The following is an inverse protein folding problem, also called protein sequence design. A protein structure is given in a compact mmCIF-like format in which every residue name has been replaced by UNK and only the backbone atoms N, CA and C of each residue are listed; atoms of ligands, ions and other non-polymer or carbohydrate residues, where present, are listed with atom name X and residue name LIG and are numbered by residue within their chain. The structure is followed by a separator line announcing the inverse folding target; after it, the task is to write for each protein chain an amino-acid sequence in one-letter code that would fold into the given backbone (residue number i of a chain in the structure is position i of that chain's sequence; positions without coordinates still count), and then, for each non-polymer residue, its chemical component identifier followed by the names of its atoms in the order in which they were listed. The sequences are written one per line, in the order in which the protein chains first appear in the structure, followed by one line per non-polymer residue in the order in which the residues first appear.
data_IF_604311571244
#
_entry.id   IF_604311571244
#
_cell.length_a   1.000
_cell.length_b   1.000
_cell.length_c   1.000
_cell.angle_alpha   90.00
_cell.angle_beta   90.00
_cell.angle_gamma   90.00
#
_symmetry.space_group_name_H-M   'P 1'
#
loop_
_entity.id
_entity.type
_entity.pdbx_description
1 polymer ?
#
# COMPACT_ATOMS: atom_id res chain seq x y z
N UNK A 1 20.18 -12.40 -35.00
CA UNK A 1 19.48 -11.04 -35.45
C UNK A 1 19.27 -10.49 -34.78
N UNK A 2 19.32 -9.05 -34.57
CA UNK A 2 19.17 -8.28 -33.59
C UNK A 2 17.48 -7.99 -33.25
N UNK A 3 17.08 -7.56 -34.72
CA UNK A 3 15.21 -7.10 -34.54
C UNK A 3 14.39 -8.64 -35.00
N UNK A 4 13.80 -8.91 -34.21
CA UNK A 4 12.53 -10.31 -34.74
C UNK A 4 12.35 -9.50 -35.52
N UNK A 5 12.01 -10.15 -36.86
CA UNK A 5 11.41 -9.33 -37.71
C UNK A 5 9.49 -10.15 -37.97
N UNK A 6 9.06 -10.87 -37.03
CA UNK A 6 7.74 -11.47 -37.11
C UNK A 6 6.84 -10.95 -35.60
N UNK A 7 5.96 -10.07 -35.80
CA UNK A 7 5.20 -9.27 -34.82
C UNK A 7 4.75 -10.54 -33.78
N UNK A 8 4.44 -10.11 -32.85
CA UNK A 8 3.36 -11.62 -31.76
C UNK A 8 1.90 -11.26 -32.81
N UNK A 9 1.49 -12.64 -32.48
CA UNK A 9 -0.17 -12.55 -32.93
C UNK A 9 0.23 -12.32 -35.24
N UNK A 10 1.01 -12.40 -35.86
CA UNK A 10 1.00 -12.64 -36.70
C UNK A 10 0.74 -14.34 -37.40
N UNK A 11 -1.04 -14.40 -38.32
CA UNK A 11 -1.14 -15.45 -38.64
C UNK A 11 -0.11 -16.25 -39.82
N UNK A 12 -0.36 -17.56 -39.16
CA UNK A 12 0.73 -18.33 -40.32
C UNK A 12 2.27 -18.01 -39.91
N UNK A 13 2.75 -17.73 -38.72
CA UNK A 13 4.47 -17.47 -38.33
C UNK A 13 4.38 -17.97 -37.13
N UNK A 14 5.05 -18.35 -36.60
CA UNK A 14 5.78 -18.81 -35.39
C UNK A 14 6.38 -18.42 -34.50
N UNK A 15 6.10 -18.16 -33.06
CA UNK A 15 6.72 -17.49 -32.09
C UNK A 15 7.64 -18.21 -30.77
N UNK A 16 8.95 -17.74 -30.39
CA UNK A 16 9.58 -18.12 -29.85
C UNK A 16 8.91 -17.89 -28.32
N UNK A 17 9.07 -18.28 -27.10
CA UNK A 17 9.55 -18.43 -25.83
C UNK A 17 9.87 -16.68 -25.57
N UNK A 18 11.35 -16.44 -26.47
CA UNK A 18 11.43 -14.84 -26.03
C UNK A 18 10.74 -13.81 -26.60
N UNK A 19 10.02 -14.63 -27.75
CA UNK A 19 8.64 -13.15 -27.68
C UNK A 19 7.76 -13.04 -26.64
N UNK A 20 7.52 -14.10 -26.05
CA UNK A 20 6.17 -13.90 -25.28
C UNK A 20 6.86 -13.46 -23.69
N UNK A 21 8.05 -13.85 -23.40
CA UNK A 21 8.79 -13.17 -22.13
C UNK A 21 8.78 -11.58 -22.77
N UNK A 22 9.27 -11.13 -23.58
CA UNK A 22 9.23 -9.67 -24.14
C UNK A 22 7.70 -9.32 -23.93
N UNK A 23 6.47 -9.77 -24.39
CA UNK A 23 5.33 -9.48 -24.56
C UNK A 23 5.16 -9.24 -22.51
N UNK A 24 5.81 -10.33 -22.00
CA UNK A 24 5.69 -10.19 -20.13
C UNK A 24 5.73 -8.84 -19.98
N UNK A 25 6.96 -8.50 -20.34
CA UNK A 25 8.18 -6.84 -20.07
C UNK A 25 7.06 -6.20 -20.14
N UNK A 26 6.47 -6.00 -21.49
CA UNK A 26 5.57 -4.51 -21.84
C UNK A 26 4.39 -4.88 -21.30
N UNK A 27 3.92 -5.92 -20.77
CA UNK A 27 2.81 -5.65 -20.21
C UNK A 27 2.98 -5.35 -18.62
N UNK A 28 3.43 -5.39 -18.28
CA UNK A 28 4.13 -5.45 -17.13
C UNK A 28 5.02 -4.02 -16.71
N UNK A 29 5.12 -3.34 -18.16
CA UNK A 29 5.71 -2.16 -17.96
C UNK A 29 7.51 -2.11 -16.91
N UNK A 30 7.63 -3.09 -17.70
CA UNK A 30 9.60 -3.38 -17.20
C UNK A 30 9.09 -3.33 -15.73
N UNK A 31 8.32 -4.11 -14.71
CA UNK A 31 7.99 -4.03 -13.00
C UNK A 31 8.22 -5.54 -13.10
N UNK A 32 8.96 -6.12 -12.33
CA UNK A 32 8.79 -7.03 -11.25
C UNK A 32 8.08 -7.11 -10.15
N UNK A 33 7.34 -8.31 -9.52
CA UNK A 33 6.42 -8.18 -8.70
C UNK A 33 5.42 -9.18 -8.59
N UNK A 34 4.48 -9.29 -7.64
CA UNK A 34 3.49 -9.77 -7.14
C UNK A 34 2.28 -9.28 -7.66
N UNK A 35 1.62 -10.14 -8.47
CA UNK A 35 0.16 -9.29 -9.06
C UNK A 35 -0.81 -8.30 -8.41
N UNK A 36 -1.16 -8.80 -7.23
CA UNK A 36 -1.65 -8.06 -6.52
C UNK A 36 -1.05 -8.29 -5.19
N UNK A 37 -1.80 -7.08 -3.77
CA UNK A 37 -1.53 -7.20 -3.01
C UNK A 37 -1.45 -7.97 -1.78
N UNK A 38 -2.63 -9.44 -1.69
CA UNK A 38 -2.58 -10.73 -1.71
C UNK A 38 -2.07 -11.75 -2.15
N UNK A 39 -1.16 -11.82 -3.16
CA UNK A 39 -0.70 -12.76 -4.25
C UNK A 39 0.83 -13.20 -3.07
N UNK A 40 0.87 -14.60 -3.37
CA UNK A 40 1.95 -15.67 -2.87
C UNK A 40 2.08 -14.78 -1.22
N UNK A 41 1.55 -14.68 -0.48
CA UNK A 41 1.84 -14.00 0.46
C UNK A 41 2.44 -15.48 1.77
N UNK A 42 3.07 -14.77 2.41
CA UNK A 42 4.27 -16.16 3.40
C UNK A 42 3.80 -15.45 4.61
N UNK A 43 3.05 -16.85 5.49
CA UNK A 43 2.94 -16.84 6.96
C UNK A 43 3.42 -18.11 7.36
N UNK A 44 3.00 -17.73 8.49
CA UNK A 44 4.05 -19.17 9.64
C UNK A 44 2.65 -20.00 9.67
N UNK A 45 2.91 -21.73 9.27
CA UNK A 45 2.10 -22.27 9.50
C UNK A 45 0.89 -22.01 10.62
N UNK A 46 -0.42 -22.58 10.31
CA UNK A 46 -1.53 -22.66 11.40
C UNK A 46 -1.52 -23.65 12.54
N UNK A 47 -0.48 -24.46 12.04
CA UNK A 47 0.46 -25.95 13.48
C UNK A 47 1.16 -25.06 13.69
N UNK A 48 2.18 -24.91 14.86
CA UNK A 48 3.79 -24.15 15.05
C UNK A 48 4.37 -25.38 14.37
N UNK A 49 5.40 -24.90 13.57
CA UNK A 49 6.40 -25.93 12.99
C UNK A 49 7.72 -25.16 12.27
N UNK A 50 8.33 -25.85 11.74
CA UNK A 50 9.83 -25.11 10.98
C UNK A 50 9.74 -24.88 9.52
N UNK A 51 8.33 -24.48 9.01
CA UNK A 51 8.16 -24.20 7.89
C UNK A 51 7.36 -23.22 7.81
N UNK A 52 6.99 -22.49 6.60
CA UNK A 52 6.06 -21.54 6.27
C UNK A 52 5.23 -21.71 5.35
N UNK A 53 3.94 -21.18 5.16
CA UNK A 53 2.97 -21.11 4.07
C UNK A 53 3.38 -19.96 3.01
N UNK A 54 3.35 -20.43 1.91
CA UNK A 54 2.89 -19.34 0.53
C UNK A 54 1.32 -19.83 0.31
N UNK A 55 0.67 -18.43 0.25
CA UNK A 55 -0.62 -18.33 -0.59
C UNK A 55 -0.95 -18.22 -1.44
N UNK A 56 -1.83 -18.64 -2.40
CA UNK A 56 -2.16 -18.61 -3.91
C UNK A 56 -2.03 -16.88 -4.06
N UNK A 57 -1.60 -16.88 -5.52
CA UNK A 57 -1.58 -15.52 -6.51
C UNK A 57 -0.76 -16.29 -7.57
N UNK A 58 -0.44 -14.87 -8.02
CA UNK A 58 0.71 -14.73 -9.26
C UNK A 58 1.86 -13.40 -9.21
N UNK A 59 2.63 -13.96 -10.06
CA UNK A 59 3.87 -12.89 -9.83
C UNK A 59 4.30 -12.40 -11.44
N UNK A 60 4.91 -11.63 -11.47
CA UNK A 60 6.40 -11.16 -12.78
C UNK A 60 7.51 -11.09 -12.36
N UNK A 61 8.20 -11.68 -13.02
CA UNK A 61 9.60 -12.08 -12.58
C UNK A 61 10.95 -11.65 -13.76
N UNK A 62 11.39 -10.42 -13.57
CA UNK A 62 12.71 -10.23 -14.25
C UNK A 62 13.26 -10.79 -14.77
N UNK A 63 14.07 -11.62 -15.62
CA UNK A 63 15.54 -12.25 -16.15
C UNK A 63 16.74 -11.23 -15.98
N UNK A 64 17.45 -11.77 -14.94
CA UNK A 64 18.63 -11.17 -14.71
C UNK A 64 19.77 -11.49 -14.61
N UNK A 65 19.91 -13.15 -15.55
CA UNK A 65 21.38 -13.21 -16.26
C UNK A 65 21.93 -12.31 -17.65
N UNK A 66 20.81 -12.07 -18.93
CA UNK A 66 21.43 -11.76 -19.94
C UNK A 66 19.94 -10.25 -19.90
N UNK A 67 20.32 -9.08 -20.39
CA UNK A 67 19.70 -8.06 -20.40
C UNK A 67 18.80 -8.72 -21.68
N UNK A 68 18.43 -9.61 -22.94
CA UNK A 68 17.40 -10.01 -23.53
C UNK A 68 16.82 -11.51 -22.94
N UNK A 69 16.67 -11.60 -21.79
CA UNK A 69 15.86 -13.14 -20.75
C UNK A 69 14.55 -12.47 -20.80
N UNK A 70 14.11 -11.35 -20.76
CA UNK A 70 12.49 -10.44 -20.61
C UNK A 70 12.84 -11.23 -19.46
N UNK A 71 10.79 -11.35 -19.21
CA UNK A 71 10.16 -11.66 -17.90
C UNK A 71 9.36 -12.80 -18.24
N UNK A 72 9.07 -13.62 -16.62
CA UNK A 72 8.34 -14.65 -16.49
C UNK A 72 7.15 -13.86 -16.04
N UNK A 73 6.16 -14.91 -16.23
CA UNK A 73 4.75 -15.38 -15.15
C UNK A 73 4.60 -16.06 -14.41
N UNK A 74 4.54 -16.24 -13.19
CA UNK A 74 4.97 -17.32 -12.12
C UNK A 74 3.14 -17.38 -11.66
N UNK A 75 2.89 -18.32 -10.94
CA UNK A 75 1.65 -18.27 -10.15
C UNK A 75 1.62 -19.86 -9.38
N UNK A 76 1.33 -19.55 -8.09
CA UNK A 76 0.72 -21.05 -7.32
C UNK A 76 -0.71 -20.77 -7.02
N UNK A 77 -1.15 -21.89 -7.33
CA UNK A 77 -2.75 -22.25 -7.19
C UNK A 77 -2.55 -23.16 -5.30
N UNK A 78 -3.74 -22.77 -5.11
CA UNK A 78 -3.65 -23.23 -3.12
C UNK A 78 -2.44 -22.49 -2.52
N UNK A 79 -1.97 -23.83 -1.78
CA UNK A 79 -1.11 -23.04 -1.06
C UNK A 79 0.11 -24.24 -0.22
N UNK A 80 1.44 -23.88 -0.67
CA UNK A 80 2.67 -24.85 -0.51
C UNK A 80 3.54 -23.98 0.63
N UNK A 81 3.93 -25.20 0.73
CA UNK A 81 4.74 -25.25 2.07
C UNK A 81 6.23 -25.55 1.89
N UNK A 82 6.95 -24.46 2.69
CA UNK A 82 8.23 -24.40 2.33
C UNK A 82 8.97 -24.20 3.68
N UNK A 83 9.77 -25.54 3.85
CA UNK A 83 10.99 -25.57 4.89
C UNK A 83 11.76 -25.16 5.26
N UNK A 84 11.97 -24.19 6.58
CA UNK A 84 12.60 -23.92 7.42
C UNK A 84 13.74 -24.47 7.98
N UNK A 85 14.98 -24.13 7.66
CA UNK A 85 16.36 -24.69 8.72
C UNK A 85 15.93 -24.37 10.15
N UNK A 86 15.69 -24.73 10.95
CA UNK A 86 16.05 -24.63 12.50
C UNK A 86 17.64 -23.98 12.12
N UNK A 87 17.59 -22.84 13.34
CA UNK A 87 19.41 -22.20 14.00
C UNK A 87 19.94 -23.50 15.13
N UNK A 88 21.29 -22.88 15.44
CA UNK A 88 21.77 -23.50 16.25
C UNK A 88 21.59 -22.12 17.50
N UNK A 89 23.27 -22.38 17.89
CA UNK A 89 23.49 -20.92 18.60
C UNK A 89 23.35 -19.80 18.30
N UNK A 90 23.75 -19.53 17.23
CA UNK A 90 23.26 -17.99 15.96
C UNK A 90 22.21 -17.71 15.35
N UNK A 91 21.50 -16.66 15.73
CA UNK A 91 20.46 -15.98 15.21
C UNK A 91 20.66 -16.06 13.62
N UNK A 92 19.92 -16.02 12.39
CA UNK A 92 20.28 -15.40 11.02
C UNK A 92 19.19 -15.02 10.55
N UNK A 93 19.20 -14.39 9.41
CA UNK A 93 17.96 -14.47 8.27
C UNK A 93 18.20 -15.30 6.79
N UNK A 94 16.80 -15.77 6.69
CA UNK A 94 16.76 -16.30 4.95
C UNK A 94 15.81 -15.12 4.25
N UNK A 95 16.26 -15.65 2.80
CA UNK A 95 15.35 -14.86 2.51
C UNK A 95 14.09 -16.03 1.28
N UNK A 96 13.26 -16.18 1.22
CA UNK A 96 12.27 -16.86 0.56
C UNK A 96 11.82 -16.26 -0.66
N UNK A 97 12.36 -16.79 -1.93
CA UNK A 97 12.11 -16.48 -2.81
C UNK A 97 11.02 -17.29 -4.02
N UNK A 98 10.86 -16.64 -5.29
CA UNK A 98 10.13 -17.10 -6.11
C UNK A 98 11.19 -16.92 -7.48
N UNK A 99 11.75 -18.08 -7.39
CA UNK A 99 12.56 -18.17 -8.68
C UNK A 99 12.34 -18.51 -9.66
N UNK A 100 12.81 -18.08 -11.08
CA UNK A 100 12.87 -18.62 -12.19
C UNK A 100 14.32 -19.19 -12.25
N UNK A 101 14.55 -20.52 -12.90
CA UNK A 101 15.52 -20.97 -13.23
C UNK A 101 15.90 -21.52 -14.90
N UNK A 102 15.87 -20.70 -16.12
CA UNK A 102 15.37 -20.68 -17.26
C UNK A 102 16.95 -21.62 -18.08
N UNK A 103 17.26 -22.62 -18.23
CA UNK A 103 17.90 -23.26 -19.45
C UNK A 103 18.74 -23.03 -20.06
N UNK A 104 17.87 -21.98 -20.95
CA UNK A 104 18.19 -21.40 -21.90
C UNK A 104 19.20 -20.46 -21.58
N UNK A 105 19.52 -19.80 -20.46
CA UNK A 105 20.13 -19.14 -19.53
C UNK A 105 21.19 -19.11 -18.45
N UNK A 106 20.34 -19.93 -17.95
CA UNK A 106 20.74 -20.06 -16.67
C UNK A 106 20.58 -22.22 -16.06
N UNK A 107 21.50 -22.51 -15.37
CA UNK A 107 21.61 -23.85 -14.84
C UNK A 107 21.35 -24.68 -16.10
N UNK A 108 20.97 -25.92 -15.06
CA UNK A 108 21.27 -27.54 -16.03
C UNK A 108 19.59 -27.97 -16.10
N UNK A 109 18.34 -27.80 -15.54
CA UNK A 109 16.90 -27.84 -15.27
C UNK A 109 16.55 -28.84 -16.57
N UNK A 110 16.08 -29.34 -16.55
CA UNK A 110 15.36 -29.96 -17.80
C UNK A 110 14.13 -29.13 -17.64
N UNK A 111 13.45 -28.43 -18.79
CA UNK A 111 12.02 -27.90 -19.01
C UNK A 111 10.91 -29.04 -18.76
N UNK A 112 11.08 -30.38 -19.70
CA UNK A 112 9.86 -31.86 -19.66
C UNK A 112 9.78 -31.86 -17.87
N UNK A 113 10.91 -31.78 -17.16
CA UNK A 113 10.74 -32.94 -16.14
C UNK A 113 10.83 -32.06 -14.61
N UNK A 114 12.25 -30.88 -14.70
CA UNK A 114 11.83 -30.34 -13.59
C UNK A 114 11.04 -28.50 -13.36
N UNK A 115 10.69 -28.19 -12.23
CA UNK A 115 10.20 -26.82 -11.91
C UNK A 115 11.18 -25.88 -12.00
N UNK A 116 10.45 -25.27 -13.49
CA UNK A 116 11.26 -24.38 -13.77
C UNK A 116 11.38 -23.33 -12.82
N UNK A 117 10.24 -22.95 -12.36
CA UNK A 117 9.51 -21.58 -11.50
C UNK A 117 9.58 -22.65 -10.02
N UNK A 118 10.32 -22.27 -8.68
CA UNK A 118 9.90 -22.66 -7.49
C UNK A 118 10.25 -21.71 -6.48
N UNK A 119 10.13 -22.25 -5.24
CA UNK A 119 10.01 -21.14 -4.19
C UNK A 119 11.50 -21.77 -3.40
N UNK A 120 12.61 -20.72 -3.48
CA UNK A 120 13.94 -21.09 -3.00
C UNK A 120 14.14 -20.02 -1.50
N UNK A 121 15.02 -20.86 -0.21
CA UNK A 121 15.19 -20.15 0.63
C UNK A 121 16.84 -19.84 0.64
N UNK A 122 17.34 -18.72 0.43
CA UNK A 122 18.65 -18.39 0.46
C UNK A 122 18.72 -17.95 1.89
N UNK A 123 19.68 -18.89 2.28
CA UNK A 123 20.06 -18.76 3.91
C UNK A 123 21.33 -17.94 4.20
N UNK A 124 21.18 -17.28 5.22
CA UNK A 124 22.25 -16.19 5.73
C UNK A 124 22.70 -15.09 5.21
N UNK A 125 21.06 -14.06 4.43
CA UNK A 125 20.52 -12.85 4.10
C UNK A 125 21.54 -11.95 5.26
N UNK A 126 21.77 -10.92 4.66
CA UNK A 126 21.93 -9.50 5.72
C UNK A 126 19.97 -9.50 6.53
N UNK A 127 20.28 -9.25 7.97
CA UNK A 127 18.76 -8.79 8.22
C UNK A 127 18.02 -7.34 8.16
N UNK A 128 19.05 -7.27 7.27
CA UNK A 128 18.05 -5.97 6.40
C UNK A 128 18.11 -6.12 5.24
N UNK A 129 18.20 -7.15 4.88
CA UNK A 129 18.27 -7.57 3.19
C UNK A 129 16.58 -6.97 2.80
N UNK A 130 16.79 -7.21 1.85
CA UNK A 130 15.07 -6.43 0.96
C UNK A 130 14.92 -7.12 -0.36
N UNK A 131 15.99 -6.86 -0.94
CA UNK A 131 16.31 -7.23 -2.45
C UNK A 131 17.05 -9.13 -2.63
N UNK A 132 16.54 -9.49 -3.50
CA UNK A 132 16.83 -10.65 -3.97
C UNK A 132 18.61 -10.31 -4.76
N UNK A 133 19.74 -11.38 -4.20
CA UNK A 133 20.86 -11.42 -4.36
C UNK A 133 21.43 -10.96 -5.62
N UNK A 134 21.96 -9.99 -6.16
CA UNK A 134 22.60 -9.85 -8.18
C UNK A 134 22.43 -11.13 -8.66
N UNK A 135 21.87 -11.17 -10.08
CA UNK A 135 22.10 -12.05 -11.00
C UNK A 135 21.00 -13.27 -10.65
N UNK A 136 20.30 -13.45 -9.85
CA UNK A 136 18.77 -14.39 -9.83
C UNK A 136 17.72 -13.76 -10.50
N UNK A 137 16.91 -14.28 -11.23
CA UNK A 137 15.59 -14.12 -11.96
C UNK A 137 15.06 -14.86 -10.74
N UNK A 138 14.31 -13.97 -9.91
CA UNK A 138 13.51 -14.01 -8.89
C UNK A 138 13.24 -12.50 -8.24
N UNK A 139 11.99 -13.28 -7.58
CA UNK A 139 11.22 -11.84 -6.45
C UNK A 139 11.70 -12.34 -5.14
N UNK A 140 11.80 -11.55 -4.44
CA UNK A 140 11.69 -11.46 -2.54
C UNK A 140 10.24 -11.53 -2.46
N UNK A 141 9.66 -12.30 -1.66
CA UNK A 141 8.59 -13.05 -1.26
C UNK A 141 8.46 -12.10 0.30
N UNK A 142 9.80 -13.17 1.45
CA UNK A 142 9.81 -12.83 2.69
C UNK A 142 11.29 -12.98 2.94
N UNK A 143 11.56 -11.88 4.28
CA UNK A 143 13.05 -12.09 4.92
C UNK A 143 12.26 -12.88 6.31
N UNK A 144 13.10 -13.94 6.89
CA UNK A 144 12.69 -14.77 8.06
C UNK A 144 13.37 -14.58 8.82
N UNK A 145 13.46 -12.99 9.62
CA UNK A 145 14.48 -13.34 10.90
C UNK A 145 14.59 -14.39 12.19
N UNK A 146 15.17 -15.31 12.12
CA UNK A 146 15.13 -16.51 12.92
C UNK A 146 16.03 -16.15 14.09
N UNK A 147 15.64 -16.29 15.42
CA UNK A 147 16.20 -16.26 16.32
C UNK A 147 17.22 -17.18 16.50
N UNK A 148 18.38 -17.42 17.71
CA UNK A 148 18.66 -18.60 17.96
C UNK A 148 18.25 -19.74 18.80
N UNK A 149 18.47 -20.61 18.49
CA UNK A 149 17.99 -21.77 18.95
C UNK A 149 16.36 -22.01 19.00
N UNK A 150 16.00 -21.94 17.06
CA UNK A 150 14.87 -21.76 16.90
C UNK A 150 14.37 -23.23 15.66
N UNK A 151 13.27 -23.83 16.47
CA UNK A 151 12.45 -24.51 14.90
C UNK A 151 11.54 -24.38 14.74
N UNK A 152 10.62 -23.36 15.47
CA UNK A 152 9.35 -23.51 14.93
C UNK A 152 9.44 -21.34 13.95
N UNK A 153 9.11 -21.22 12.79
CA UNK A 153 8.49 -20.10 13.05
C UNK A 153 6.89 -19.33 12.78
N UNK A 154 7.15 -18.35 13.59
CA UNK A 154 6.02 -17.67 13.73
C UNK A 154 6.26 -16.60 12.57
N UNK A 155 4.59 -15.43 12.41
CA UNK A 155 4.83 -14.67 11.77
C UNK A 155 5.52 -13.42 12.20
N UNK A 156 5.71 -13.10 13.45
CA UNK A 156 6.63 -11.97 13.84
C UNK A 156 7.88 -12.23 13.18
N UNK A 157 8.45 -13.32 13.05
CA UNK A 157 9.73 -13.49 12.02
C UNK A 157 9.25 -13.22 11.06
N UNK A 158 8.28 -13.49 10.49
CA UNK A 158 8.50 -13.15 8.92
C UNK A 158 8.12 -11.46 8.18
N UNK A 159 9.45 -11.29 7.28
CA UNK A 159 9.32 -9.42 7.34
C UNK A 159 8.76 -9.95 5.57
N UNK A 160 7.65 -9.43 5.14
CA UNK A 160 6.96 -9.46 4.07
C UNK A 160 7.63 -8.40 3.42
N UNK A 161 8.26 -8.90 1.94
CA UNK A 161 9.29 -8.00 1.12
C UNK A 161 8.69 -7.82 -0.50
N UNK A 162 7.36 -8.14 -0.64
CA UNK A 162 6.93 -8.58 -1.62
C UNK A 162 6.90 -7.38 -2.09
N UNK A 163 6.71 -7.20 -3.61
CA UNK A 163 6.47 -5.32 -4.43
C UNK A 163 5.41 -6.22 -5.59
N UNK A 164 4.46 -4.81 -5.39
CA UNK A 164 3.24 -5.17 -5.99
C UNK A 164 3.70 -4.70 -8.15
N UNK A 165 4.32 -5.96 -8.74
CA UNK A 165 4.26 -5.06 -10.27
C UNK A 165 4.21 -4.13 -10.55
N UNK A 166 2.49 -4.15 -10.88
CA UNK A 166 1.69 -2.86 -11.38
C UNK A 166 0.70 -2.35 -10.01
N UNK A 167 1.02 -1.68 -9.16
CA UNK A 167 0.11 -1.47 -8.19
C UNK A 167 -1.26 -0.41 -8.70
N UNK A 168 -2.69 -0.97 -8.56
CA UNK A 168 -3.49 -0.13 -8.68
C UNK A 168 -3.56 1.35 -7.96
N UNK A 169 -4.08 2.54 -8.67
CA UNK A 169 -4.07 3.93 -8.25
C UNK A 169 -5.41 3.78 -8.57
N UNK A 170 -6.37 4.78 -8.11
CA UNK A 170 -7.81 5.29 -7.73
C UNK A 170 -8.01 6.58 -6.96
N UNK A 171 -7.99 7.62 -7.73
CA UNK A 171 -8.30 9.17 -6.98
C UNK A 171 -9.48 9.60 -7.27
N UNK A 172 -10.05 10.15 -6.24
CA UNK A 172 -11.42 10.48 -6.28
C UNK A 172 -11.17 11.77 -5.96
N UNK A 173 -12.11 12.56 -6.50
CA UNK A 173 -12.07 14.08 -6.32
C UNK A 173 -13.80 14.30 -5.74
N UNK A 174 -14.13 15.08 -4.65
CA UNK A 174 -15.65 15.37 -4.48
C UNK A 174 -15.55 16.54 -3.45
N UNK A 175 -16.14 17.83 -4.69
CA UNK A 175 -16.21 19.02 -3.59
C UNK A 175 -17.63 19.00 -2.60
N UNK A 176 -17.45 19.60 -1.31
CA UNK A 176 -19.01 19.83 -0.87
C UNK A 176 -19.03 21.08 -0.35
N UNK A 177 -20.15 21.90 -0.84
CA UNK A 177 -20.14 23.38 -0.45
C UNK A 177 -21.54 22.89 0.85
N UNK A 178 -21.27 23.69 1.62
CA UNK A 178 -22.10 23.41 3.48
C UNK A 178 -23.05 23.89 2.59
N UNK A 179 -24.95 24.07 2.82
CA UNK A 179 -25.57 24.56 2.43
C UNK A 179 -26.59 24.94 3.94
N UNK A 180 -26.01 24.65 4.62
CA UNK A 180 -26.81 25.12 6.17
C UNK A 180 -26.26 26.34 6.76
N UNK A 181 -27.27 26.96 7.92
CA UNK A 181 -26.82 28.08 8.44
C UNK A 181 -26.09 27.94 8.93
N UNK A 182 -25.24 28.93 9.76
CA UNK A 182 -23.89 29.35 10.15
C UNK A 182 -24.13 28.37 11.35
N UNK A 183 -23.11 27.69 11.88
CA UNK A 183 -22.96 26.33 13.08
C UNK A 183 -21.29 26.89 13.26
N UNK A 184 -21.11 27.31 14.31
CA UNK A 184 -19.67 27.77 14.93
C UNK A 184 -19.48 26.60 16.40
N UNK A 185 -18.31 26.75 16.48
CA UNK A 185 -17.48 26.37 17.91
C UNK A 185 -16.71 27.37 18.57
N UNK A 186 -17.45 27.30 19.84
CA UNK A 186 -16.99 28.68 20.62
C UNK A 186 -15.89 28.07 21.68
N UNK A 187 -15.45 29.28 22.50
CA UNK A 187 -15.12 28.67 24.04
C UNK A 187 -13.43 28.06 23.69
N UNK A 188 -12.97 27.32 24.79
CA UNK A 188 -11.95 27.12 25.09
C UNK A 188 -11.74 25.38 24.50
N UNK A 189 -13.08 24.29 24.11
CA UNK A 189 -12.46 22.84 24.08
C UNK A 189 -11.77 22.24 23.00
N UNK A 190 -10.72 21.56 23.68
CA UNK A 190 -9.60 20.58 23.07
C UNK A 190 -10.26 19.53 22.34
N UNK A 191 -11.40 19.53 22.36
CA UNK A 191 -12.26 17.94 22.46
C UNK A 191 -12.24 17.98 20.64
N UNK A 192 -11.97 17.35 19.90
CA UNK A 192 -12.32 17.14 18.84
C UNK A 192 -13.57 16.69 17.65
N UNK A 193 -14.58 17.61 17.42
CA UNK A 193 -15.93 17.50 17.03
C UNK A 193 -15.70 17.22 15.64
N UNK A 194 -16.96 16.76 15.47
CA UNK A 194 -17.46 16.93 13.55
C UNK A 194 -17.94 18.27 12.93
N UNK A 195 -17.25 19.07 11.99
CA UNK A 195 -17.78 20.16 12.61
C UNK A 195 -17.57 20.99 10.91
N UNK A 196 -18.77 21.29 10.08
CA UNK A 196 -19.98 20.91 10.20
C UNK A 196 -20.97 19.96 10.66
N UNK A 197 -21.81 19.48 11.60
CA UNK A 197 -21.90 18.17 11.84
C UNK A 197 -22.39 17.87 11.10
N UNK A 198 -22.01 17.44 9.77
CA UNK A 198 -22.41 16.33 8.28
C UNK A 198 -21.76 15.54 8.33
N UNK A 199 -22.11 14.56 7.65
CA UNK A 199 -21.08 13.64 6.58
C UNK A 199 -20.86 14.68 5.13
N UNK A 200 -19.55 14.69 4.74
CA UNK A 200 -19.58 15.39 3.75
C UNK A 200 -19.14 14.62 2.43
N UNK A 201 -18.75 13.71 2.37
CA UNK A 201 -19.14 12.64 1.57
C UNK A 201 -19.05 11.29 1.58
N UNK A 202 -19.62 9.96 1.26
CA UNK A 202 -19.39 8.67 1.05
C UNK A 202 -18.32 8.28 0.15
N UNK A 203 -17.43 7.72 0.83
CA UNK A 203 -16.21 7.44 -0.33
C UNK A 203 -16.40 5.54 -0.49
N UNK A 204 -16.19 4.99 -1.33
CA UNK A 204 -16.28 3.76 -1.87
C UNK A 204 -14.83 3.23 -1.53
N UNK A 205 -14.13 2.62 -0.63
CA UNK A 205 -13.05 2.24 -0.28
C UNK A 205 -12.43 0.92 -1.21
N UNK A 206 -11.52 1.08 -2.05
CA UNK A 206 -11.27 -0.30 -2.76
C UNK A 206 -10.94 -1.42 -1.80
N UNK A 207 -11.29 -2.62 -2.03
CA UNK A 207 -10.76 -3.79 -1.15
C UNK A 207 -9.34 -4.10 -1.32
N UNK A 208 -8.83 -3.38 -2.61
CA UNK A 208 -7.33 -3.72 -2.50
C UNK A 208 -6.29 -2.42 -2.23
N UNK A 209 -7.27 -1.65 -1.74
CA UNK A 209 -6.37 -0.45 -1.38
C UNK A 209 -5.88 -0.82 0.07
N UNK A 210 -4.19 -0.81 -0.13
CA UNK A 210 -3.21 -0.16 1.28
C UNK A 210 -3.03 1.25 1.97
N UNK A 211 -3.25 1.87 1.29
CA UNK A 211 -2.98 3.13 1.93
C UNK A 211 -4.08 4.27 0.99
N UNK A 212 -4.93 5.34 2.01
CA UNK A 212 -5.56 6.69 1.36
C UNK A 212 -4.48 7.53 1.26
N UNK A 213 -4.41 8.64 0.69
CA UNK A 213 -3.22 9.40 0.44
C UNK A 213 -4.38 10.46 0.24
N UNK A 214 -4.96 11.67 1.14
CA UNK A 214 -5.80 12.37 1.42
C UNK A 214 -5.50 14.07 1.29
N UNK A 215 -6.28 14.25 0.54
CA UNK A 215 -5.73 16.35 0.40
C UNK A 215 -7.50 16.70 0.85
N UNK A 216 -7.11 17.52 2.01
CA UNK A 216 -8.74 17.59 2.29
C UNK A 216 -8.26 19.37 2.95
N UNK A 217 -9.04 20.14 2.11
CA UNK A 217 -8.83 21.70 2.41
C UNK A 217 -10.61 22.34 2.54
N UNK A 218 -10.94 23.64 3.02
CA UNK A 218 -12.06 24.21 3.48
C UNK A 218 -11.43 25.57 3.20
N UNK A 219 -12.20 26.28 2.30
CA UNK A 219 -12.23 27.59 1.63
C UNK A 219 -13.23 28.34 2.66
N UNK A 220 -13.08 29.37 2.92
CA UNK A 220 -14.11 30.61 3.42
C UNK A 220 -14.44 29.84 4.74
N UNK A 221 -14.20 29.38 5.71
CA UNK A 221 -14.19 29.09 7.06
C UNK A 221 -13.85 30.54 8.05
N UNK A 222 -15.24 30.81 8.89
CA UNK A 222 -15.47 31.86 9.19
C UNK A 222 -14.89 31.98 10.68
N UNK A 223 -14.36 32.98 10.72
CA UNK A 223 -13.59 33.34 12.02
C UNK A 223 -13.92 35.30 12.71
N UNK A 224 -14.97 34.97 13.84
CA UNK A 224 -15.22 35.64 14.58
C UNK A 224 -15.07 36.33 16.16
N UNK A 225 -15.25 36.94 16.72
CA UNK A 225 -15.75 37.83 18.12
C UNK A 225 -13.92 37.17 18.73
N UNK A 226 -12.50 37.69 18.24
CA UNK A 226 -11.82 37.51 19.00
C UNK A 226 -10.45 36.58 18.48
N UNK A 227 -9.43 36.95 19.44
CA UNK A 227 -8.37 35.73 18.65
C UNK A 227 -8.65 34.28 18.89
N UNK A 228 -8.19 33.65 17.67
CA UNK A 228 -8.83 32.27 17.01
C UNK A 228 -7.74 31.20 17.19
N UNK A 229 -7.73 30.11 18.19
CA UNK A 229 -6.74 28.99 17.91
C UNK A 229 -7.36 27.99 17.94
N UNK A 230 -7.55 27.43 17.17
CA UNK A 230 -7.79 26.07 16.87
C UNK A 230 -7.34 24.64 16.10
N UNK A 231 -7.62 23.60 15.94
CA UNK A 231 -7.39 22.12 15.07
C UNK A 231 -8.08 21.99 13.62
N UNK A 232 -7.55 21.96 12.33
CA UNK A 232 -8.31 21.27 11.56
C UNK A 232 -7.82 20.17 11.02
N UNK A 233 -8.86 19.04 11.23
CA UNK A 233 -8.73 17.80 10.19
C UNK A 233 -9.69 17.05 9.91
N UNK A 234 -9.33 16.25 9.54
CA UNK A 234 -10.47 14.91 9.20
C UNK A 234 -10.59 13.41 9.57
N UNK A 235 -12.07 13.22 9.34
CA UNK A 235 -11.60 11.45 9.39
C UNK A 235 -12.62 10.67 8.32
N UNK A 236 -11.96 9.43 8.01
CA UNK A 236 -12.22 8.89 7.05
C UNK A 236 -12.99 7.96 7.64
N UNK A 237 -14.08 7.32 7.48
CA UNK A 237 -14.65 5.94 8.61
C UNK A 237 -14.88 6.05 9.75
N UNK A 238 -14.10 5.06 10.19
CA UNK A 238 -13.18 4.85 12.08
C UNK A 238 -12.55 6.01 11.86
N UNK A 239 -11.14 6.11 11.38
CA UNK A 239 -10.12 6.59 11.45
C UNK A 239 -9.49 7.95 10.94
N UNK A 240 -9.51 8.56 12.10
CA UNK A 240 -9.07 9.90 12.10
C UNK A 240 -7.40 10.49 11.64
N UNK A 241 -7.64 11.45 11.13
CA UNK A 241 -6.40 12.10 10.85
C UNK A 241 -5.33 12.00 12.14
N UNK A 242 -4.19 11.84 12.45
CA UNK A 242 -3.14 11.76 13.41
C UNK A 242 -3.02 13.48 13.61
N UNK A 243 -2.51 14.06 12.27
CA UNK A 243 -2.09 15.41 11.93
C UNK A 243 -3.10 16.18 12.52
N UNK A 244 -3.13 18.06 12.42
CA UNK A 244 -3.42 18.66 12.46
C UNK A 244 -3.01 20.03 11.90
N UNK A 245 -3.65 20.72 11.15
CA UNK A 245 -3.53 22.12 11.04
C UNK A 245 -3.71 22.84 11.37
N UNK A 246 -3.52 24.12 12.39
CA UNK A 246 -3.88 25.24 13.43
C UNK A 246 -3.98 25.91 12.50
N UNK A 247 -5.20 26.53 12.83
CA UNK A 247 -5.95 27.68 12.74
C UNK A 247 -5.24 28.80 13.88
N UNK A 248 -4.71 29.55 13.42
CA UNK A 248 -4.10 30.78 14.50
C UNK A 248 -4.25 32.20 14.17
N UNK A 249 -5.01 32.72 14.38
CA UNK A 249 -5.55 34.32 13.87
C UNK A 249 -6.19 35.01 15.16
N UNK A 250 -5.41 36.06 15.36
CA UNK A 250 -5.55 36.92 16.33
C UNK A 250 -5.74 38.37 15.87
N UNK A 251 -6.55 38.39 14.65
CA UNK A 251 -6.71 39.96 14.25
C UNK A 251 -7.79 40.26 14.66
N UNK A 252 -8.45 40.62 15.81
CA UNK A 252 -9.49 41.27 16.27
C UNK A 252 -10.94 40.66 16.20
N UNK A 253 -12.01 41.07 16.22
CA UNK A 253 -13.26 41.17 16.69
C UNK A 253 -14.04 41.15 15.53
N UNK A 254 -13.98 41.77 14.51
CA UNK A 254 -14.33 41.65 12.95
C UNK A 254 -14.72 40.16 12.37
N UNK A 255 -15.81 39.93 11.43
CA UNK A 255 -15.64 38.57 10.71
C UNK A 255 -14.52 38.90 9.68
N UNK A 256 -14.09 37.32 9.42
CA UNK A 256 -13.19 36.90 9.01
C UNK A 256 -13.21 35.69 7.96
N UNK A 257 -12.28 35.29 6.79
CA UNK A 257 -12.20 34.03 6.30
C UNK A 257 -10.89 33.59 6.17
N UNK A 258 -10.80 32.37 6.47
CA UNK A 258 -9.43 31.55 5.79
C UNK A 258 -9.62 30.26 4.94
N UNK A 259 -8.56 30.31 4.20
CA UNK A 259 -8.11 28.97 3.91
C UNK A 259 -7.52 28.00 4.71
N UNK A 260 -7.88 26.71 4.82
CA UNK A 260 -7.35 25.39 5.50
C UNK A 260 -6.88 24.58 4.93
N UNK A 261 -5.72 23.65 4.73
CA UNK A 261 -5.47 22.59 4.12
C UNK A 261 -4.60 21.35 4.49
N UNK A 262 -4.88 20.26 4.87
CA UNK A 262 -4.16 19.65 5.38
C UNK A 262 -4.34 17.97 4.61
N UNK A 263 -2.77 17.13 4.43
CA UNK A 263 -2.12 16.32 3.98
C UNK A 263 -1.87 15.08 4.73
N UNK A 264 -2.89 13.85 4.60
CA UNK A 264 -2.05 12.95 5.32
C UNK A 264 -2.33 11.33 4.49
N UNK A 265 -1.62 10.55 4.94
CA UNK A 265 -1.79 9.17 4.91
C UNK A 265 -2.54 8.37 5.77
N UNK A 266 -3.77 7.82 5.36
CA UNK A 266 -4.17 6.83 6.43
C UNK A 266 -3.86 5.35 5.67
N UNK A 267 -3.33 4.87 6.67
CA UNK A 267 -2.88 3.11 6.65
C UNK A 267 -4.04 2.26 6.67
N UNK A 268 -4.38 1.61 5.60
CA UNK A 268 -5.49 0.77 5.74
C UNK A 268 -5.04 -0.50 5.61
N UNK A 269 -3.45 -0.98 6.08
CA UNK A 269 -3.11 -2.51 6.16
C UNK A 269 -3.54 -2.19 7.92
N UNK A 270 -3.75 -1.64 9.19
CA UNK A 270 -4.23 -2.18 10.41
C UNK A 270 -5.41 -2.43 10.13
N UNK A 271 -5.81 -2.86 11.75
CA UNK A 271 -6.92 -3.56 11.50
C UNK A 271 -8.31 -2.76 11.47
N UNK A 272 -8.31 -1.12 12.47
CA UNK A 272 -9.14 -0.52 11.77
C UNK A 272 -9.10 0.03 10.24
N UNK A 273 -8.30 -0.19 9.90
CA UNK A 273 -7.92 0.40 8.29
C UNK A 273 -8.69 -0.82 7.16
N UNK A 274 -8.19 -2.04 7.49
CA UNK A 274 -8.87 -3.28 6.79
C UNK A 274 -10.16 -3.28 7.03
N UNK A 275 -10.80 -3.16 7.77
CA UNK A 275 -12.70 -2.89 8.18
C UNK A 275 -12.87 -2.17 7.11
N UNK A 276 -12.57 -1.34 6.57
CA UNK A 276 -13.23 -0.50 5.78
C UNK A 276 -12.38 -0.13 4.11
N UNK A 277 -11.83 -1.59 4.01
CA UNK A 277 -11.65 -1.44 2.80
C UNK A 277 -12.45 -2.94 1.97
N UNK A 278 -13.20 -2.27 0.94
CA UNK A 278 -14.67 -3.20 0.06
C UNK A 278 -15.29 -2.00 0.78
N UNK A 279 -15.51 -1.40 1.21
CA UNK A 279 -16.88 -0.77 2.08
C UNK A 279 -17.24 0.92 2.01
N UNK A 280 -17.96 1.36 1.73
CA UNK A 280 -18.53 2.99 1.78
C UNK A 280 -18.17 3.26 3.35
N UNK A 281 -17.40 4.64 3.05
CA UNK A 281 -16.86 4.65 4.34
C UNK A 281 -17.23 6.50 4.40
N UNK A 282 -17.91 7.35 5.58
CA UNK A 282 -18.27 8.30 5.58
C UNK A 282 -16.87 9.43 6.24
N UNK A 283 -17.15 10.57 4.84
CA UNK A 283 -16.07 11.52 5.27
C UNK A 283 -16.14 12.90 6.03
N UNK A 284 -15.74 13.35 7.12
CA UNK A 284 -16.10 14.39 7.74
C UNK A 284 -14.83 15.02 7.79
N UNK A 285 -15.55 16.65 8.27
CA UNK A 285 -14.15 17.69 8.54
C UNK A 285 -14.13 17.51 10.22
N UNK A 286 -12.95 17.61 10.99
CA UNK A 286 -12.58 17.66 12.37
C UNK A 286 -12.59 19.02 12.70
N UNK A 287 -13.21 19.56 13.59
CA UNK A 287 -12.38 20.65 14.41
C UNK A 287 -12.28 20.76 15.80
N UNK A 288 -11.60 21.40 16.24
CA UNK A 288 -11.58 21.70 18.03
C UNK A 288 -11.11 23.39 17.93
N UNK A 289 -11.26 23.85 19.12
CA UNK A 289 -10.88 25.45 19.66
C UNK A 289 -9.55 24.59 21.02
N UNK A 290 -8.55 25.84 21.18
CA UNK A 290 -7.64 25.68 22.09
C UNK A 290 -8.02 26.20 23.44
N UNK A 291 -7.24 26.30 24.57
CA UNK A 291 -7.30 27.06 25.95
C UNK A 291 -7.67 27.74 26.11
N UNK A 292 -6.74 28.71 24.43
CA UNK A 292 -6.94 29.74 25.17
C UNK A 292 -7.34 30.89 23.44
N UNK A 293 -8.29 29.89 23.23
CA UNK A 293 -9.69 30.89 22.03
C UNK A 293 -10.57 31.62 23.02
N UNK A 294 -10.63 32.56 22.25
CA UNK A 294 -11.53 33.71 23.17
C UNK A 294 -12.70 34.08 21.76
N UNK A 295 -12.31 33.49 20.45
CA UNK A 295 -13.13 33.90 19.18
C UNK A 295 -13.97 32.34 19.09
N UNK A 296 -14.59 32.73 17.81
CA UNK A 296 -15.43 31.61 17.09
C UNK A 296 -15.25 31.26 15.68
N UNK A 297 -15.04 29.81 15.67
CA UNK A 297 -14.87 29.62 14.47
C UNK A 297 -15.86 28.57 13.64
N UNK A 298 -16.28 29.31 12.49
CA UNK A 298 -17.81 28.03 12.08
C UNK A 298 -17.50 28.23 10.21
N UNK A 299 -18.41 27.21 9.87
CA UNK A 299 -18.82 26.89 8.82
C UNK A 299 -20.40 27.70 8.27
N UNK A 300 -20.62 28.14 7.17
CA UNK A 300 -21.82 28.50 6.55
C UNK A 300 -22.31 28.35 5.16
N UNK A 301 -23.16 28.87 4.46
CA UNK A 301 -23.88 28.87 3.07
C UNK A 301 -22.41 29.54 2.44
N UNK A 302 -21.15 30.39 2.81
CA UNK A 302 -20.21 30.31 2.24
C UNK A 302 -19.29 29.65 2.01
N UNK A 303 -18.92 28.93 2.90
CA UNK A 303 -18.03 27.33 3.38
C UNK A 303 -17.71 26.41 2.24
N UNK A 304 -17.14 26.21 1.87
CA UNK A 304 -16.39 24.94 0.77
C UNK A 304 -15.23 24.01 1.18
N UNK A 305 -15.42 22.81 1.13
CA UNK A 305 -14.58 21.78 1.08
C UNK A 305 -14.27 20.80 0.29
N UNK A 306 -12.87 20.75 -0.07
CA UNK A 306 -12.23 19.95 -1.21
C UNK A 306 -11.75 18.71 -0.44
N UNK A 307 -12.30 17.02 -1.28
CA UNK A 307 -11.94 15.97 -0.32
C UNK A 307 -11.38 15.41 -1.88
N UNK A 308 -10.02 15.03 -1.44
CA UNK A 308 -9.03 14.52 -3.15
C UNK A 308 -8.48 12.98 -2.18
N UNK A 309 -8.64 12.02 -2.67
CA UNK A 309 -8.07 11.23 -1.88
C UNK A 309 -7.71 10.10 -3.34
N UNK A 310 -6.37 9.61 -3.02
CA UNK A 310 -5.84 8.80 -4.33
C UNK A 310 -5.49 7.53 -3.12
N UNK A 311 -6.22 6.26 -3.06
CA UNK A 311 -6.34 5.31 -3.13
C UNK A 311 -4.67 4.37 -3.70
N UNK A 312 -4.29 3.51 -2.88
CA UNK A 312 -3.05 3.18 -3.81
C UNK A 312 -2.80 1.45 -2.94
N UNK A 313 -2.71 0.79 -4.32
CA UNK A 313 -2.44 -0.73 -3.64
C UNK A 313 -0.90 -0.98 -3.29
N UNK A 314 -1.15 -1.64 -1.84
CA UNK A 314 0.26 -2.16 -1.20
C UNK A 314 0.36 -4.33 -0.72
N UNK A 315 0.82 -3.87 0.07
CA UNK A 315 1.02 -5.60 0.27
C UNK A 315 -0.05 -5.52 1.41
N UNK A 316 -0.97 -6.78 1.33
CA UNK A 316 -2.04 -6.90 2.25
C UNK A 316 -1.77 -8.33 3.44
#
# INVERSE_FOLDING_TARGET
MALVPVPIATLGAEHSAQQFRMMIKDLARDNQGVTTGSDLKVTALATPGGAVQIGDGSAVIAGKVSPVQGYYNAYNIGSDTVQIAATGSTSRSDMLVLRVEDPEYEGDRDPATDPIVFFEVIPNVSSTATTVPAGYSAIPLARIDIPSSTATITNAMIKDLRQIANPRRERILTPYYFPGPLQEISGTSTTWKTHPNVTMATLAIPSWAATAKVVFSATNIRLAEGAIFAGFRFMLGSTEAVQEVRIDDNQGTSARRVYVEIVETIDLTTTAGAAMRGTNQPFRARMRTDAFNDGKIGADSLTSYKIDVEFLEGRL
#
